data_IF_556860348000
#
_entry.id   IF_556860348000
#
_cell.length_a   1.000
_cell.length_b   1.000
_cell.length_c   1.000
_cell.angle_alpha   90.00
_cell.angle_beta   90.00
_cell.angle_gamma   90.00
#
_symmetry.space_group_name_H-M   'P 1'
#
loop_
_entity.id
_entity.type
_entity.pdbx_description
1 polymer ?
#
# COMPACT_ATOMS: atom_id res chain seq x y z
N UNK A 1 -2.75 -0.37 -177.95
CA UNK A 1 -3.33 -0.86 -177.50
C UNK A 1 -3.18 -1.83 -175.95
N UNK A 2 -2.41 -2.40 -176.08
CA UNK A 2 -1.40 -3.10 -174.67
C UNK A 2 -1.00 -2.36 -173.96
N UNK A 3 -0.45 -1.35 -174.20
CA UNK A 3 0.39 -0.25 -172.92
C UNK A 3 -0.45 0.63 -172.34
N UNK A 4 -1.70 0.63 -172.93
CA UNK A 4 -2.77 1.30 -171.46
C UNK A 4 -3.61 0.06 -170.87
N UNK A 5 -3.50 -0.86 -171.11
CA UNK A 5 -4.04 -2.16 -170.53
C UNK A 5 -3.05 -2.52 -169.56
N UNK A 6 -1.82 -2.37 -169.28
CA UNK A 6 -0.54 -2.60 -168.86
C UNK A 6 -1.00 -1.33 -167.41
N UNK A 7 -0.69 0.04 -168.07
CA UNK A 7 -1.16 0.93 -167.09
C UNK A 7 -2.00 0.52 -166.10
N UNK A 8 -3.41 0.10 -166.77
CA UNK A 8 -4.59 0.09 -166.04
C UNK A 8 -4.25 -0.99 -165.19
N UNK A 9 -4.15 -2.07 -165.68
CA UNK A 9 -4.01 -3.14 -164.48
C UNK A 9 -2.64 -2.81 -163.33
N UNK A 10 -1.57 -2.07 -164.12
CA UNK A 10 -0.31 -1.24 -162.81
C UNK A 10 -1.40 -0.69 -162.07
N UNK A 11 -2.16 0.25 -162.03
CA UNK A 11 -3.12 1.09 -161.59
C UNK A 11 -3.84 0.80 -160.83
N UNK A 12 -4.60 -0.24 -161.21
CA UNK A 12 -5.48 -1.44 -160.46
C UNK A 12 -4.85 -2.19 -159.35
N UNK A 13 -3.38 -2.71 -159.74
CA UNK A 13 -2.97 -3.12 -158.73
C UNK A 13 -2.59 -2.34 -157.42
N UNK A 14 -1.74 -0.96 -157.34
CA UNK A 14 -1.42 -0.42 -157.14
C UNK A 14 -2.41 0.77 -156.05
N UNK A 15 -3.33 0.51 -156.52
CA UNK A 15 -4.72 1.13 -155.79
C UNK A 15 -5.06 -0.03 -154.63
N UNK A 16 -5.37 -1.41 -155.15
CA UNK A 16 -5.78 -2.34 -154.39
C UNK A 16 -4.48 -2.51 -153.11
N UNK A 17 -3.39 -2.63 -153.44
CA UNK A 17 -2.15 -2.69 -152.62
C UNK A 17 -2.28 -1.22 -151.92
N UNK A 18 -2.64 -0.14 -152.42
CA UNK A 18 -2.87 1.10 -151.51
C UNK A 18 -4.05 0.84 -150.20
N UNK A 19 -5.12 0.13 -150.86
CA UNK A 19 -6.49 0.01 -150.07
C UNK A 19 -6.03 -0.99 -148.93
N UNK A 20 -5.49 -2.46 -149.44
CA UNK A 20 -4.76 -3.37 -148.77
C UNK A 20 -4.28 -2.84 -147.35
N UNK A 21 -3.19 -1.78 -147.63
CA UNK A 21 -2.47 -0.97 -146.67
C UNK A 21 -3.00 0.16 -145.78
N UNK A 22 -4.05 0.63 -146.51
CA UNK A 22 -4.78 1.53 -145.60
C UNK A 22 -5.81 0.58 -144.65
N UNK A 23 -6.23 -0.42 -145.13
CA UNK A 23 -7.25 -1.32 -144.40
C UNK A 23 -6.36 -1.77 -143.33
N UNK A 24 -4.96 -2.46 -143.43
CA UNK A 24 -3.98 -2.86 -142.46
C UNK A 24 -3.63 -1.83 -141.47
N UNK A 25 -3.53 -0.11 -141.72
CA UNK A 25 -2.96 0.69 -141.00
C UNK A 25 -4.23 0.99 -140.20
N UNK A 26 -5.53 1.20 -140.93
CA UNK A 26 -6.79 1.11 -140.13
C UNK A 26 -6.84 0.03 -138.87
N UNK A 27 -6.99 -1.22 -139.17
CA UNK A 27 -6.77 -2.28 -137.78
C UNK A 27 -5.72 -1.92 -136.94
N UNK A 28 -4.36 -1.54 -137.12
CA UNK A 28 -3.16 -1.43 -136.58
C UNK A 28 -3.40 -0.01 -135.68
N UNK A 29 -4.44 0.85 -136.43
CA UNK A 29 -4.89 2.54 -135.57
C UNK A 29 -5.82 1.41 -134.62
N UNK A 30 -6.54 1.35 -134.88
CA UNK A 30 -7.73 0.49 -134.04
C UNK A 30 -7.30 -0.16 -132.77
N UNK A 31 -6.64 -1.38 -133.37
CA UNK A 31 -6.01 -2.22 -132.46
C UNK A 31 -4.73 -1.19 -130.68
N UNK A 32 -4.22 0.20 -132.07
CA UNK A 32 -3.50 1.02 -130.68
C UNK A 32 -4.33 1.74 -129.91
N UNK A 33 -5.35 2.25 -130.57
CA UNK A 33 -6.73 2.88 -129.86
C UNK A 33 -7.19 1.94 -128.92
N UNK A 34 -7.82 0.70 -128.93
CA UNK A 34 -8.66 -0.44 -127.98
C UNK A 34 -7.44 -0.32 -126.81
N UNK A 35 -5.91 -0.44 -127.02
CA UNK A 35 -5.07 -0.29 -126.01
C UNK A 35 -4.53 0.60 -125.50
N UNK A 36 -4.77 1.76 -126.02
CA UNK A 36 -4.82 3.11 -125.36
C UNK A 36 -5.51 3.81 -124.24
N UNK A 37 -7.10 2.93 -125.07
CA UNK A 37 -8.02 3.35 -123.95
C UNK A 37 -8.26 2.59 -122.83
N UNK A 38 -7.60 1.02 -122.86
CA UNK A 38 -7.72 -0.03 -121.86
C UNK A 38 -6.17 0.38 -120.85
N UNK A 39 -5.50 1.60 -121.25
CA UNK A 39 -4.06 1.38 -120.32
C UNK A 39 -4.91 2.90 -119.66
N UNK A 40 -5.15 3.73 -120.30
CA UNK A 40 -6.11 4.86 -119.70
C UNK A 40 -7.21 4.41 -118.57
N UNK A 41 -8.14 3.27 -118.65
CA UNK A 41 -8.67 2.87 -117.82
C UNK A 41 -7.65 2.30 -116.65
N UNK A 42 -6.92 1.80 -116.68
CA UNK A 42 -5.97 1.13 -115.76
C UNK A 42 -5.18 2.19 -115.15
N UNK A 43 -4.73 2.99 -115.96
CA UNK A 43 -4.30 4.34 -114.89
C UNK A 43 -5.44 5.20 -114.09
N UNK A 44 -6.41 5.26 -114.67
CA UNK A 44 -7.60 6.15 -113.69
C UNK A 44 -8.04 5.30 -112.19
N UNK A 45 -8.17 3.76 -112.70
CA UNK A 45 -8.02 2.91 -111.78
C UNK A 45 -7.07 2.85 -110.59
N UNK A 46 -5.86 2.92 -110.80
CA UNK A 46 -5.14 3.04 -110.07
C UNK A 46 -4.51 4.27 -109.47
N UNK A 47 -5.26 5.38 -109.96
CA UNK A 47 -4.82 6.93 -109.69
C UNK A 47 -5.99 6.78 -108.37
N UNK A 48 -7.34 6.06 -108.35
CA UNK A 48 -8.01 6.12 -107.68
C UNK A 48 -8.02 5.70 -106.63
N UNK A 49 -7.32 4.16 -106.77
CA UNK A 49 -6.42 3.31 -105.40
C UNK A 49 -5.52 3.59 -105.07
N UNK A 50 -4.86 4.43 -105.28
CA UNK A 50 -3.30 5.30 -104.92
C UNK A 50 -4.02 6.43 -103.53
N UNK A 51 -5.32 7.25 -104.46
CA UNK A 51 -6.08 8.23 -103.20
C UNK A 51 -6.49 7.72 -102.04
N UNK A 52 -7.13 6.65 -102.30
CA UNK A 52 -7.91 5.88 -101.73
C UNK A 52 -6.67 5.30 -100.39
N UNK A 53 -5.62 4.51 -100.68
CA UNK A 53 -4.54 4.60 -100.15
C UNK A 53 -4.18 5.82 -99.31
N UNK A 54 -3.63 6.73 -99.66
CA UNK A 54 -3.11 8.23 -99.17
C UNK A 54 -4.30 8.15 -98.06
N UNK A 55 -5.67 8.48 -98.77
CA UNK A 55 -6.31 8.89 -97.09
C UNK A 55 -6.66 7.97 -95.75
N UNK A 56 -6.52 6.42 -96.46
CA UNK A 56 -6.40 5.36 -95.40
C UNK A 56 -4.65 5.28 -94.90
N UNK A 57 -4.05 6.04 -95.23
CA UNK A 57 -2.50 6.49 -94.53
C UNK A 57 -2.52 7.58 -93.83
N UNK A 58 -2.89 9.09 -93.79
CA UNK A 58 -3.59 9.96 -93.13
C UNK A 58 -4.26 9.52 -92.23
N UNK A 59 -5.39 8.88 -91.93
CA UNK A 59 -6.01 8.57 -91.32
C UNK A 59 -5.55 7.50 -90.47
N UNK A 60 -4.49 6.50 -90.38
CA UNK A 60 -4.41 5.83 -89.53
C UNK A 60 -2.89 6.78 -88.96
N UNK A 61 -2.40 7.73 -89.71
CA UNK A 61 -1.24 8.04 -89.26
C UNK A 61 -1.72 9.18 -87.69
N UNK A 62 -2.70 9.96 -88.03
CA UNK A 62 -3.71 10.51 -87.10
C UNK A 62 -4.26 10.07 -86.06
N UNK A 63 -4.78 8.52 -86.15
CA UNK A 63 -5.31 7.29 -85.28
C UNK A 63 -3.91 7.37 -83.81
N UNK A 64 -2.64 7.01 -84.77
CA UNK A 64 -1.30 6.78 -84.41
C UNK A 64 -0.54 7.56 -83.93
N UNK A 65 -1.04 8.84 -83.71
CA UNK A 65 -0.72 10.27 -83.27
C UNK A 65 -1.71 10.64 -81.98
N UNK A 66 -2.71 10.22 -81.96
CA UNK A 66 -3.73 9.98 -80.79
C UNK A 66 -3.42 9.13 -79.84
N UNK A 67 -3.02 7.62 -80.51
CA UNK A 67 -2.46 6.38 -79.63
C UNK A 67 -1.55 7.08 -78.65
N UNK A 68 -0.48 7.62 -79.56
CA UNK A 68 0.83 7.83 -78.71
C UNK A 68 0.78 8.80 -77.53
N UNK A 69 -0.05 9.73 -78.14
CA UNK A 69 -0.58 11.14 -76.96
C UNK A 69 -0.89 10.54 -75.75
N UNK A 70 -1.89 9.31 -75.99
CA UNK A 70 -2.28 8.42 -75.03
C UNK A 70 -1.66 7.89 -74.06
N UNK A 71 -1.03 7.35 -74.91
CA UNK A 71 -0.45 6.10 -74.17
C UNK A 71 0.74 6.89 -73.10
N UNK A 72 1.60 8.22 -73.76
CA UNK A 72 2.34 8.71 -73.07
C UNK A 72 1.65 9.76 -71.54
N UNK A 73 0.46 10.25 -71.84
CA UNK A 73 0.04 10.18 -70.53
C UNK A 73 -0.36 9.21 -69.83
N UNK A 74 -0.90 7.71 -70.17
CA UNK A 74 -0.69 6.76 -69.28
C UNK A 74 0.35 6.55 -68.58
N UNK A 75 1.40 6.41 -69.32
CA UNK A 75 2.95 6.20 -68.71
C UNK A 75 3.21 7.32 -67.74
N UNK A 76 2.85 8.56 -67.62
CA UNK A 76 3.32 9.81 -66.74
C UNK A 76 2.52 9.32 -65.40
N UNK A 77 1.17 8.89 -65.88
CA UNK A 77 -0.08 9.06 -64.79
C UNK A 77 0.74 7.81 -63.76
N UNK A 78 1.08 6.24 -64.46
CA UNK A 78 1.72 5.82 -63.79
C UNK A 78 3.10 5.68 -63.06
N UNK A 79 4.06 6.26 -63.66
CA UNK A 79 4.88 6.29 -62.89
C UNK A 79 4.58 7.83 -61.75
N UNK A 80 3.81 9.03 -61.73
CA UNK A 80 3.18 9.14 -60.84
C UNK A 80 2.78 8.83 -59.45
N UNK A 81 1.37 7.29 -59.96
CA UNK A 81 1.19 6.71 -58.97
C UNK A 81 2.40 5.57 -58.55
N UNK A 82 2.99 5.23 -58.94
CA UNK A 82 4.17 4.55 -58.62
C UNK A 82 4.98 5.36 -57.24
N UNK A 83 5.63 6.23 -57.92
CA UNK A 83 6.15 7.70 -56.90
C UNK A 83 4.84 7.44 -55.70
N UNK A 84 3.75 7.76 -55.29
CA UNK A 84 2.92 7.80 -54.54
C UNK A 84 2.99 6.30 -53.79
N UNK A 85 3.30 5.48 -54.56
CA UNK A 85 3.00 3.99 -53.79
C UNK A 85 4.33 4.21 -52.98
N UNK A 86 5.39 4.04 -53.44
CA UNK A 86 6.50 4.09 -52.68
C UNK A 86 6.79 4.38 -51.56
N UNK A 87 6.51 5.58 -51.94
CA UNK A 87 6.29 6.68 -50.61
C UNK A 87 5.22 6.19 -49.18
N UNK A 88 3.91 5.66 -49.43
CA UNK A 88 3.23 5.12 -48.87
C UNK A 88 3.29 4.21 -48.22
N UNK A 89 4.56 3.33 -48.81
CA UNK A 89 5.34 2.30 -48.38
C UNK A 89 6.46 2.24 -47.62
N UNK A 90 7.00 2.93 -47.72
CA UNK A 90 7.84 3.73 -46.57
C UNK A 90 7.52 4.32 -45.25
N UNK A 91 6.29 5.00 -45.74
CA UNK A 91 5.70 5.85 -44.47
C UNK A 91 4.92 4.59 -43.53
N UNK A 92 4.03 3.61 -44.45
CA UNK A 92 4.25 2.42 -43.33
C UNK A 92 4.91 1.76 -42.65
N UNK A 93 6.38 1.70 -43.24
CA UNK A 93 7.22 0.59 -42.74
C UNK A 93 7.52 1.63 -41.50
N UNK A 94 7.64 3.23 -41.38
CA UNK A 94 8.02 3.78 -40.63
C UNK A 94 6.83 3.93 -39.17
N UNK A 95 5.83 3.60 -39.48
CA UNK A 95 4.49 3.62 -39.07
C UNK A 95 4.36 2.47 -38.27
N UNK A 96 4.65 1.25 -38.79
CA UNK A 96 4.24 -0.09 -38.22
C UNK A 96 5.76 -0.68 -37.08
N UNK A 97 6.85 0.05 -37.56
CA UNK A 97 8.25 0.03 -36.52
C UNK A 97 7.67 0.59 -35.27
N UNK A 98 7.46 2.17 -35.56
CA UNK A 98 6.84 3.44 -34.17
C UNK A 98 5.70 2.64 -33.46
N UNK A 99 4.70 2.00 -33.99
CA UNK A 99 3.73 1.46 -33.29
C UNK A 99 4.34 0.19 -32.77
N UNK A 100 5.17 -1.03 -32.79
CA UNK A 100 5.78 -1.53 -32.17
C UNK A 100 6.66 -1.39 -31.22
N UNK A 101 7.44 -0.06 -31.44
CA UNK A 101 8.08 0.67 -29.98
C UNK A 101 6.85 0.97 -28.90
N UNK A 102 5.82 1.49 -29.28
CA UNK A 102 4.95 2.22 -28.43
C UNK A 102 4.12 1.06 -27.36
N UNK A 103 4.24 -0.12 -28.57
CA UNK A 103 3.72 -1.63 -28.04
C UNK A 103 3.96 -1.63 -26.25
N UNK A 104 5.62 -1.62 -27.01
CA UNK A 104 6.48 -2.59 -26.03
C UNK A 104 6.98 -1.25 -24.80
N UNK A 105 6.51 -0.10 -25.05
CA UNK A 105 6.82 0.87 -23.93
C UNK A 105 6.09 0.88 -23.54
N UNK A 106 4.35 0.39 -23.88
CA UNK A 106 2.77 0.62 -22.98
C UNK A 106 3.46 -0.70 -22.19
N UNK A 107 3.40 -1.93 -22.25
CA UNK A 107 3.66 -3.23 -22.25
C UNK A 107 4.61 -3.53 -20.36
N UNK A 108 5.72 -2.49 -21.01
CA UNK A 108 6.74 -1.92 -19.90
C UNK A 108 6.29 -1.13 -18.92
N UNK A 109 5.52 -0.24 -19.04
CA UNK A 109 4.84 0.80 -18.51
C UNK A 109 3.60 0.07 -17.65
N UNK A 110 2.71 -1.20 -18.11
CA UNK A 110 1.85 -1.82 -17.21
C UNK A 110 2.41 -2.74 -16.33
N UNK A 111 3.83 -3.23 -16.25
CA UNK A 111 4.31 -4.25 -15.77
C UNK A 111 5.11 -3.55 -14.52
N UNK A 112 5.27 -2.20 -14.87
CA UNK A 112 5.65 -1.17 -13.48
C UNK A 112 4.51 -0.84 -12.97
N UNK A 113 3.14 -0.43 -13.26
CA UNK A 113 2.61 0.15 -12.50
C UNK A 113 1.41 -1.12 -12.07
N UNK A 114 1.53 -2.62 -12.39
CA UNK A 114 1.10 -3.85 -11.32
C UNK A 114 2.67 -4.37 -10.50
N UNK A 115 3.56 -3.67 -10.95
CA UNK A 115 4.20 -4.05 -9.66
C UNK A 115 4.28 -3.05 -8.12
N UNK A 116 4.10 -1.71 -9.31
CA UNK A 116 4.07 -0.59 -7.52
C UNK A 116 2.64 -0.93 -7.05
N UNK A 117 1.37 -1.32 -7.87
CA UNK A 117 0.31 -1.89 -6.90
C UNK A 117 0.56 -2.58 -6.01
N UNK A 118 1.08 -3.40 -6.60
CA UNK A 118 1.99 -4.80 -5.39
C UNK A 118 1.96 -4.29 -4.53
N UNK A 119 3.43 -3.37 -4.29
CA UNK A 119 3.74 -2.83 -3.11
C UNK A 119 3.09 -1.69 -2.43
N UNK A 120 2.35 -1.02 -3.09
CA UNK A 120 0.67 -0.66 -2.31
C UNK A 120 0.02 -1.43 -1.47
N UNK A 121 -0.55 -2.24 -1.91
CA UNK A 121 -1.49 -3.15 -1.27
C UNK A 121 -0.28 -3.66 0.08
N UNK A 122 0.99 -4.38 -0.04
CA UNK A 122 1.60 -5.07 1.15
C UNK A 122 1.79 -3.73 1.98
N UNK A 123 2.18 -2.58 1.79
CA UNK A 123 2.46 -1.46 2.49
C UNK A 123 1.07 -1.44 3.22
N UNK A 124 -0.19 -1.38 2.70
CA UNK A 124 -1.58 -0.76 3.18
C UNK A 124 -1.41 -2.17 4.44
N UNK A 125 -1.21 -3.35 3.99
CA UNK A 125 -1.73 -4.28 4.87
C UNK A 125 -0.79 -4.24 5.98
N UNK A 126 0.36 -4.10 5.78
CA UNK A 126 1.63 -3.42 6.80
C UNK A 126 0.91 -2.52 7.64
N UNK A 127 0.32 -1.52 7.15
CA UNK A 127 -0.25 -0.53 8.33
C UNK A 127 -1.10 -0.99 9.00
N UNK A 128 -1.97 -1.52 8.28
CA UNK A 128 -3.30 -2.10 9.36
C UNK A 128 -2.77 -3.33 10.49
N UNK A 129 -2.15 -3.74 10.12
CA UNK A 129 -1.28 -4.54 11.55
C UNK A 129 -1.12 -3.78 12.61
N UNK A 130 -0.13 -2.80 12.11
CA UNK A 130 0.68 -1.91 12.73
C UNK A 130 -0.67 -0.89 13.78
N UNK A 131 -1.44 -0.75 13.07
CA UNK A 131 -2.16 0.18 13.49
C UNK A 131 -3.09 -0.88 14.86
N UNK A 132 -3.78 -2.08 14.18
CA UNK A 132 -4.08 -3.38 15.53
C UNK A 132 -3.00 -3.28 16.10
N UNK A 133 -1.44 -3.67 16.31
CA UNK A 133 -1.10 -3.74 17.27
C UNK A 133 -0.68 -2.33 17.99
N UNK A 134 -0.41 -1.45 17.68
CA UNK A 134 -1.06 0.13 18.55
C UNK A 134 -2.08 -0.12 19.30
N UNK A 135 -3.47 -0.48 18.40
CA UNK A 135 -4.50 -0.30 19.62
C UNK A 135 -4.43 -1.31 20.67
N UNK A 136 -3.91 -2.37 20.62
CA UNK A 136 -3.42 -3.23 21.82
C UNK A 136 -2.51 -3.21 22.53
N UNK A 137 -1.71 -2.03 22.29
CA UNK A 137 -0.75 -0.94 23.15
C UNK A 137 -0.74 -0.38 23.84
N UNK A 138 -2.22 0.74 23.16
CA UNK A 138 -3.04 1.81 24.07
C UNK A 138 -3.75 1.21 25.27
N UNK A 139 -4.69 0.21 24.89
CA UNK A 139 -5.39 -0.46 26.08
C UNK A 139 -4.77 -1.11 26.84
N UNK A 140 -3.60 -1.65 26.66
CA UNK A 140 -2.49 -2.03 27.76
C UNK A 140 -1.87 -1.25 28.64
N UNK A 141 -1.51 -0.15 28.10
CA UNK A 141 -1.13 1.01 28.67
C UNK A 141 -2.28 1.68 29.35
N UNK A 142 -3.05 1.67 29.25
CA UNK A 142 -4.42 2.54 30.15
C UNK A 142 -4.84 1.65 31.23
N UNK A 143 -4.98 0.21 30.52
CA UNK A 143 -5.34 -0.60 32.01
C UNK A 143 -3.77 -0.47 33.08
N UNK A 144 -2.88 -0.28 32.74
CA UNK A 144 -1.46 -0.42 33.52
C UNK A 144 -1.66 0.85 34.23
N UNK A 145 -1.88 1.98 33.96
CA UNK A 145 -2.21 3.77 34.68
C UNK A 145 -3.35 2.90 35.31
N UNK A 146 -4.50 2.86 34.95
CA UNK A 146 -5.44 2.35 36.14
C UNK A 146 -4.75 1.87 37.40
N UNK A 147 -4.29 0.69 36.78
CA UNK A 147 -3.61 -0.22 38.23
C UNK A 147 -2.28 0.75 38.40
N UNK A 148 -1.82 1.59 38.21
CA UNK A 148 -0.68 1.99 39.01
C UNK A 148 -1.36 3.34 39.89
N UNK A 149 -2.17 4.10 39.32
CA UNK A 149 -3.46 4.95 40.38
C UNK A 149 -4.05 4.69 41.31
N UNK A 150 -4.60 2.73 41.55
CA UNK A 150 -4.86 2.37 42.27
C UNK A 150 -4.07 1.95 43.47
N UNK A 151 -3.11 1.22 42.60
CA UNK A 151 -1.57 1.17 43.76
C UNK A 151 -1.21 2.57 44.46
N UNK A 152 -1.21 3.57 43.97
CA UNK A 152 -1.06 4.97 44.68
C UNK A 152 -1.77 5.15 45.68
N UNK A 153 -3.10 4.70 45.41
CA UNK A 153 -4.43 5.61 46.40
C UNK A 153 -3.95 4.62 47.70
N UNK A 154 -3.41 3.20 47.35
CA UNK A 154 -3.09 1.99 48.13
C UNK A 154 -2.25 2.40 49.13
N UNK A 155 -1.16 2.80 48.53
CA UNK A 155 -0.05 3.25 49.49
C UNK A 155 -0.08 4.61 50.33
N UNK A 156 -1.04 5.39 49.70
CA UNK A 156 -1.35 6.54 50.58
C UNK A 156 -1.98 6.53 52.14
N UNK A 157 -3.06 5.39 51.63
CA UNK A 157 -4.33 5.13 52.77
C UNK A 157 -3.06 4.01 53.76
N UNK A 158 -2.54 3.13 53.33
CA UNK A 158 -1.40 2.43 54.14
C UNK A 158 -0.64 3.33 55.53
N UNK A 159 0.19 4.40 53.98
CA UNK A 159 0.51 5.59 54.90
C UNK A 159 0.20 6.06 55.82
N UNK A 160 -0.88 6.48 55.74
CA UNK A 160 -2.29 7.27 57.25
C UNK A 160 -2.57 6.18 57.72
N UNK A 161 -2.56 5.20 58.08
CA UNK A 161 -3.42 4.19 58.58
C UNK A 161 -1.73 4.00 59.54
N UNK A 162 -0.78 3.65 59.11
CA UNK A 162 0.78 3.70 59.56
C UNK A 162 1.04 4.63 60.46
N UNK A 163 1.27 5.67 60.40
CA UNK A 163 0.93 7.12 60.57
C UNK A 163 0.09 7.22 62.58
N UNK A 164 -1.32 6.73 61.93
CA UNK A 164 -2.15 6.67 63.17
C UNK A 164 -1.69 5.79 64.29
N UNK A 165 -1.27 4.58 63.61
CA UNK A 165 -1.02 3.50 64.51
C UNK A 165 0.44 3.62 65.52
N UNK A 166 0.95 4.65 64.57
CA UNK A 166 2.30 4.92 65.34
C UNK A 166 2.11 5.64 66.65
N UNK A 167 1.18 6.58 66.57
CA UNK A 167 0.83 7.96 67.58
C UNK A 167 0.17 6.87 68.12
N UNK A 168 -0.65 5.57 68.25
CA UNK A 168 -1.69 5.01 69.35
C UNK A 168 -0.22 4.01 69.86
N UNK A 169 0.89 3.88 69.37
CA UNK A 169 1.75 3.17 70.18
C UNK A 169 2.47 4.09 71.05
N UNK A 170 2.69 5.04 70.42
CA UNK A 170 3.21 5.77 71.43
C UNK A 170 2.73 6.66 72.54
N UNK A 171 1.90 6.92 72.25
CA UNK A 171 0.42 7.01 73.64
C UNK A 171 0.73 5.65 74.76
N UNK A 172 0.57 4.68 73.98
CA UNK A 172 0.56 3.26 75.05
C UNK A 172 1.74 2.88 75.02
N UNK A 173 2.63 3.77 74.82
CA UNK A 173 4.15 3.62 75.55
C UNK A 173 4.13 4.28 76.73
N UNK A 174 3.88 5.57 76.32
CA UNK A 174 3.74 6.83 77.27
C UNK A 174 2.90 6.87 78.87
N UNK A 175 1.87 5.74 78.40
CA UNK A 175 1.10 5.11 79.66
C UNK A 175 1.50 4.26 80.43
N UNK A 176 2.52 3.34 80.02
CA UNK A 176 3.02 2.07 80.22
C UNK A 176 3.85 2.75 80.63
N UNK A 177 4.79 3.83 80.75
CA UNK A 177 6.09 4.36 81.55
C UNK A 177 5.55 5.06 82.79
N UNK A 178 4.33 5.52 82.44
CA UNK A 178 3.37 6.02 83.95
C UNK A 178 3.30 5.33 84.75
N UNK A 179 2.56 3.81 84.22
CA UNK A 179 2.30 2.86 85.11
C UNK A 179 3.12 1.83 85.88
N UNK A 180 4.27 2.16 85.20
CA UNK A 180 6.17 1.82 86.06
C UNK A 180 6.41 2.73 86.84
N UNK A 181 6.40 3.98 86.78
CA UNK A 181 6.52 4.74 87.74
C UNK A 181 5.52 4.83 89.00
N UNK A 182 4.65 4.68 88.92
CA UNK A 182 3.26 4.25 89.73
C UNK A 182 4.04 2.92 90.38
N UNK A 183 3.97 2.01 89.96
CA UNK A 183 4.50 0.54 90.80
C UNK A 183 5.42 1.02 91.44
N UNK A 184 6.43 1.46 90.49
CA UNK A 184 7.84 1.70 91.72
C UNK A 184 7.74 2.59 93.00
N UNK A 185 6.62 3.55 92.96
CA UNK A 185 5.94 4.06 94.38
C UNK A 185 5.52 3.66 95.19
N UNK A 186 4.48 2.44 94.44
CA UNK A 186 3.25 1.75 95.45
C UNK A 186 4.51 0.65 96.08
N UNK A 187 4.98 0.12 95.38
CA UNK A 187 6.25 -0.70 95.70
C UNK A 187 6.98 -0.20 97.29
N UNK A 188 7.60 0.95 96.81
CA UNK A 188 8.40 1.71 98.29
C UNK A 188 7.40 1.88 99.01
N UNK A 189 6.17 2.31 98.82
CA UNK A 189 5.08 2.60 100.09
C UNK A 189 4.91 1.38 100.34
N UNK A 190 4.27 0.74 100.05
CA UNK A 190 4.52 -0.87 100.40
C UNK A 190 5.43 -1.51 101.52
N UNK A 191 6.54 -1.33 100.96
CA UNK A 191 7.96 -1.88 101.78
C UNK A 191 7.70 -0.79 103.37
N UNK A 192 7.67 0.48 102.97
CA UNK A 192 7.70 1.24 104.28
C UNK A 192 7.07 1.10 105.22
N UNK A 193 5.33 0.55 105.05
CA UNK A 193 4.41 0.00 105.55
C UNK A 193 4.42 -1.29 106.15
N UNK A 194 5.44 -2.27 105.79
CA UNK A 194 5.73 -3.26 105.68
C UNK A 194 6.86 -3.38 106.94
N UNK A 195 7.55 -2.94 106.74
CA UNK A 195 8.65 -2.09 107.81
C UNK A 195 7.92 -1.29 109.08
N UNK A 196 7.26 -0.68 108.87
CA UNK A 196 6.56 0.00 110.04
C UNK A 196 5.76 -1.12 110.82
N UNK A 197 4.49 -1.74 110.06
CA UNK A 197 3.79 -3.09 110.48
C UNK A 197 4.92 -4.20 111.53
N UNK A 198 6.29 -4.30 111.01
CA UNK A 198 6.68 -5.37 111.56
C UNK A 198 7.61 -4.42 113.13
N UNK A 199 7.93 -3.37 112.82
CA UNK A 199 8.04 -2.39 114.01
C UNK A 199 7.17 -2.67 115.07
N UNK A 200 5.78 -2.38 114.91
CA UNK A 200 4.84 -2.13 115.94
C UNK A 200 4.41 -3.49 116.02
N UNK A 201 4.66 -5.10 115.85
CA UNK A 201 4.49 -6.16 116.02
C UNK A 201 5.94 -6.42 117.05
N UNK A 202 6.83 -5.88 116.42
CA UNK A 202 8.00 -6.00 117.63
C UNK A 202 7.13 -5.58 119.07
N UNK A 203 6.89 -4.66 118.92
CA UNK A 203 6.58 -3.54 120.22
C UNK A 203 5.60 -3.68 120.83
N UNK A 204 4.68 -4.78 119.91
CA UNK A 204 3.46 -5.32 120.58
C UNK A 204 3.76 -6.60 121.85
N UNK A 205 4.53 -7.07 120.84
CA UNK A 205 5.35 -8.67 121.94
C UNK A 205 6.13 -7.62 122.63
N UNK A 206 7.11 -6.77 122.82
CA UNK A 206 7.77 -6.31 124.00
C UNK A 206 6.33 -5.80 125.12
N UNK A 207 5.45 -5.16 124.98
CA UNK A 207 4.26 -4.96 125.90
C UNK A 207 3.82 -5.75 126.12
N UNK A 208 3.58 -6.80 125.60
CA UNK A 208 2.84 -8.28 126.04
C UNK A 208 3.81 -8.88 126.98
N UNK A 209 5.38 -8.85 126.69
CA UNK A 209 6.10 -9.47 127.96
C UNK A 209 5.94 -8.69 129.05
N UNK A 210 6.08 -7.47 128.67
CA UNK A 210 6.39 -6.37 130.01
C UNK A 210 4.85 -6.83 130.65
N UNK A 211 3.71 -6.60 130.40
CA UNK A 211 2.24 -7.08 130.50
C UNK A 211 2.50 -8.31 131.31
N UNK A 212 2.90 -9.41 130.83
CA UNK A 212 3.46 -10.80 131.68
C UNK A 212 4.09 -10.05 132.95
N UNK A 213 4.90 -9.98 132.84
CA UNK A 213 5.76 -9.44 133.99
C UNK A 213 5.53 -8.66 134.94
N UNK A 214 4.75 -7.70 134.99
CA UNK A 214 3.40 -7.19 135.76
C UNK A 214 2.62 -7.81 136.05
N UNK A 215 1.71 -8.78 135.60
CA UNK A 215 0.64 -9.31 136.06
C UNK A 215 0.96 -10.95 137.24
N UNK A 216 2.58 -11.07 136.75
CA UNK A 216 3.55 -12.05 137.34
C UNK A 216 3.77 -11.36 139.23
N UNK A 217 4.36 -10.00 138.74
CA UNK A 217 4.86 -8.96 139.99
C UNK A 217 3.48 -9.13 140.94
N UNK A 218 2.31 -8.50 140.05
CA UNK A 218 0.65 -8.63 140.85
C UNK A 218 0.31 -9.47 141.47
N UNK A 219 0.82 -10.74 141.00
CA UNK A 219 0.16 -12.20 142.09
C UNK A 219 1.27 -11.97 143.13
N UNK A 220 2.77 -12.00 142.91
CA UNK A 220 3.65 -12.14 144.13
C UNK A 220 3.04 -11.24 144.91
N UNK A 221 2.88 -9.46 144.75
CA UNK A 221 2.62 -8.66 145.67
C UNK A 221 1.05 -9.30 146.18
N UNK A 222 -0.10 -9.37 145.40
CA UNK A 222 -0.79 -10.36 146.19
C UNK A 222 -0.47 -11.50 146.70
N UNK A 223 0.03 -12.12 146.57
CA UNK A 223 0.41 -13.46 147.23
C UNK A 223 1.72 -13.35 149.34
N UNK A 224 1.93 -11.78 149.03
CA UNK A 224 2.11 -11.13 149.84
C UNK A 224 1.55 -10.49 150.93
N UNK A 225 0.57 -10.28 150.07
CA UNK A 225 -0.15 -9.22 150.90
C UNK A 225 -1.17 -10.67 151.85
N UNK A 226 -1.68 -11.80 150.87
CA UNK A 226 -2.65 -12.48 151.54
C UNK A 226 -1.99 -13.32 152.62
N UNK A 227 -0.63 -13.44 152.42
CA UNK A 227 0.31 -13.89 153.54
C UNK A 227 0.41 -12.95 154.68
N UNK A 228 0.62 -11.76 154.75
CA UNK A 228 0.77 -10.60 155.40
C UNK A 228 -0.64 -10.10 156.24
N UNK A 229 -1.80 -10.44 155.52
CA UNK A 229 -3.02 -11.03 156.19
C UNK A 229 -3.42 -11.73 157.04
N UNK A 230 -2.97 -13.04 156.57
CA UNK A 230 -2.98 -14.41 157.22
C UNK A 230 -2.11 -14.30 158.45
N UNK A 231 -0.95 -13.32 158.66
CA UNK A 231 0.14 -13.10 160.08
C UNK A 231 -1.10 -11.87 160.63
N UNK A 232 -1.46 -11.46 160.26
CA UNK A 232 -1.98 -9.82 160.64
C UNK A 232 -3.60 -10.49 161.23
N UNK A 233 -3.84 -11.53 160.63
CA UNK A 233 -5.23 -12.41 161.32
C UNK A 233 -4.49 -13.18 162.48
N UNK A 234 -3.43 -13.95 162.38
CA UNK A 234 -2.64 -14.49 163.26
C UNK A 234 -2.51 -13.60 164.40
N UNK A 235 -1.58 -12.99 164.30
CA UNK A 235 -1.36 -11.64 165.63
C UNK A 235 -2.73 -11.29 166.02
N UNK A 236 -3.70 -10.90 165.35
CA UNK A 236 -4.68 -10.43 166.03
C UNK A 236 -5.25 -11.41 166.88
N UNK A 237 -5.41 -12.67 166.32
CA UNK A 237 -5.78 -14.06 167.33
C UNK A 237 -4.90 -14.24 168.35
N UNK A 238 -3.84 -13.89 168.33
CA UNK A 238 -2.36 -14.20 169.47
C UNK A 238 -2.95 -13.19 170.81
N UNK A 239 -3.50 -11.94 169.72
CA UNK A 239 -4.17 -10.71 170.52
C UNK A 239 -5.60 -10.85 171.56
N UNK A 240 -6.16 -11.25 170.94
CA UNK A 240 -7.62 -11.84 171.00
C UNK A 240 -7.27 -13.03 172.19
N UNK A 241 -5.91 -14.05 172.68
CA UNK A 241 -5.75 -15.11 173.11
C UNK A 241 -5.11 -14.41 174.45
N UNK A 242 -5.06 -12.94 174.63
CA UNK A 242 -3.81 -12.24 175.66
C UNK A 242 -4.89 -11.15 176.75
#
# INVERSE_FOLDING_TARGET
MEAVKKKMNNLKQTLEEAEEKASKAERELKEANDRADSAESEVEHLTKQLEELEEELDSAESTLAEVNSKLYLAETTADESERARKVLETRGQSDDERLAQLQDQLKRDQELAEESQKKYEEIAERINQLEQELDEKEEAAQEAEIRAKALEEEVNLVGNNLRSLQISEDQAVEREGGYEEKIRQLEQEYAMATERAEIAEKRVKELEEETDELEGSLEEAKKEYETAKQELDTTLQELDEM
#
